data_IF_776882199915
#
_entry.id   IF_776882199915
#
_cell.length_a   1.000
_cell.length_b   1.000
_cell.length_c   1.000
_cell.angle_alpha   90.00
_cell.angle_beta   90.00
_cell.angle_gamma   90.00
#
_symmetry.space_group_name_H-M   'P 1'
#
loop_
_entity.id
_entity.type
_entity.pdbx_description
1 polymer ?
#
# COMPACT_ATOMS: atom_id res chain seq x y z
N UNK A 1 15.15 17.75 -21.30
CA UNK A 1 14.44 17.48 -22.43
C UNK A 1 13.36 18.15 -22.40
N UNK A 2 12.31 17.90 -21.14
CA UNK A 2 10.88 18.31 -21.46
C UNK A 2 10.80 19.90 -22.09
N UNK A 3 11.38 20.99 -21.76
CA UNK A 3 11.50 22.02 -21.81
C UNK A 3 11.59 22.28 -23.18
N UNK A 4 12.57 21.56 -24.29
CA UNK A 4 13.44 21.36 -25.49
C UNK A 4 12.06 20.77 -26.07
N UNK A 5 11.13 19.50 -25.76
CA UNK A 5 9.77 19.39 -26.38
C UNK A 5 8.93 20.28 -26.60
N UNK A 6 8.62 20.86 -24.91
CA UNK A 6 7.80 21.76 -25.30
C UNK A 6 7.95 23.21 -26.27
N UNK A 7 9.28 23.47 -26.07
CA UNK A 7 9.65 24.78 -26.75
C UNK A 7 9.43 24.55 -28.57
N UNK A 8 9.82 23.23 -29.22
CA UNK A 8 9.63 23.01 -30.47
C UNK A 8 7.95 22.98 -30.75
N UNK A 9 6.83 21.94 -29.44
CA UNK A 9 5.43 21.73 -29.78
C UNK A 9 5.16 23.53 -30.12
N UNK A 10 5.86 24.83 -29.11
CA UNK A 10 5.31 26.14 -29.22
C UNK A 10 5.32 26.51 -30.78
N UNK A 11 6.81 26.05 -31.32
CA UNK A 11 7.27 26.42 -33.24
C UNK A 11 6.40 26.35 -33.35
N UNK A 12 6.29 24.78 -33.79
CA UNK A 12 4.70 24.21 -35.00
C UNK A 12 3.58 24.44 -34.56
N UNK A 13 2.92 25.24 -32.92
CA UNK A 13 1.56 25.47 -33.11
C UNK A 13 2.29 26.87 -33.91
N UNK A 14 2.71 27.80 -33.79
CA UNK A 14 2.99 28.93 -34.40
C UNK A 14 2.60 28.74 -35.82
N UNK A 15 3.27 27.57 -36.28
CA UNK A 15 3.33 27.66 -37.78
C UNK A 15 2.37 26.95 -38.47
N UNK A 16 1.27 26.39 -37.88
CA UNK A 16 0.25 25.58 -37.91
C UNK A 16 -0.61 26.74 -39.12
N UNK A 17 -1.19 26.20 -39.90
CA UNK A 17 -2.17 26.25 -40.92
C UNK A 17 -1.45 27.29 -42.15
N UNK A 18 -0.08 27.22 -42.12
CA UNK A 18 0.61 28.33 -42.78
C UNK A 18 0.95 27.48 -44.27
N UNK A 19 1.17 26.29 -44.19
CA UNK A 19 1.29 25.18 -45.12
C UNK A 19 3.07 25.02 -45.40
N UNK A 20 3.37 24.62 -46.07
CA UNK A 20 4.67 24.49 -46.92
C UNK A 20 6.06 23.81 -46.12
N UNK A 21 6.90 23.95 -46.95
CA UNK A 21 8.28 23.89 -46.15
C UNK A 21 8.36 23.85 -44.34
N UNK A 22 7.90 24.84 -43.91
CA UNK A 22 8.12 25.70 -42.33
C UNK A 22 7.45 24.81 -41.34
N UNK A 23 6.38 24.46 -42.06
CA UNK A 23 5.10 23.71 -40.87
C UNK A 23 5.84 22.44 -40.99
N UNK A 24 5.93 21.37 -42.06
CA UNK A 24 7.01 20.14 -42.18
C UNK A 24 7.84 20.05 -41.22
N UNK A 25 8.81 21.39 -41.42
CA UNK A 25 10.29 21.04 -41.17
C UNK A 25 9.23 21.19 -39.19
N UNK A 26 8.93 21.69 -38.83
CA UNK A 26 8.34 21.94 -37.09
C UNK A 26 7.86 21.51 -36.70
N UNK A 27 6.84 20.37 -37.28
CA UNK A 27 6.25 19.35 -37.09
C UNK A 27 7.60 18.28 -36.76
N UNK A 28 8.58 17.76 -37.76
CA UNK A 28 9.46 16.74 -37.76
C UNK A 28 10.19 17.09 -36.56
N UNK A 29 10.45 18.33 -36.07
CA UNK A 29 11.08 18.39 -35.18
C UNK A 29 10.53 18.27 -33.94
N UNK A 30 9.58 18.61 -33.62
CA UNK A 30 8.99 18.56 -33.14
C UNK A 30 8.10 17.06 -32.51
N UNK A 31 8.47 16.72 -33.25
CA UNK A 31 7.83 14.92 -33.31
C UNK A 31 9.04 13.71 -32.91
N UNK A 32 10.46 14.47 -33.07
CA UNK A 32 11.73 14.13 -32.70
C UNK A 32 11.79 14.30 -31.28
N UNK A 33 12.12 15.58 -30.99
CA UNK A 33 12.25 16.18 -29.86
C UNK A 33 10.82 15.22 -28.80
N UNK A 34 10.06 15.33 -29.13
CA UNK A 34 8.96 14.24 -28.58
C UNK A 34 9.61 12.78 -28.21
N UNK A 35 9.77 12.30 -28.86
CA UNK A 35 10.47 10.77 -28.96
C UNK A 35 11.35 10.81 -28.13
N UNK A 36 12.55 11.53 -28.46
CA UNK A 36 13.71 11.29 -27.51
C UNK A 36 13.27 11.78 -25.93
N UNK A 37 12.19 12.86 -25.67
CA UNK A 37 11.65 12.85 -24.50
C UNK A 37 11.21 11.62 -23.63
N UNK A 38 10.18 10.88 -24.17
CA UNK A 38 9.77 9.71 -24.05
C UNK A 38 10.64 8.43 -24.25
N UNK A 39 11.51 8.81 -24.72
CA UNK A 39 12.65 7.31 -24.45
C UNK A 39 13.61 8.01 -23.20
N UNK A 40 13.90 9.04 -22.91
CA UNK A 40 14.61 9.55 -22.02
C UNK A 40 14.10 9.37 -20.86
N UNK A 41 12.47 9.48 -20.72
CA UNK A 41 11.61 9.34 -19.50
C UNK A 41 11.21 7.87 -19.32
N UNK A 42 11.39 6.86 -20.32
CA UNK A 42 10.73 5.34 -20.01
C UNK A 42 12.56 4.71 -19.77
N UNK A 43 13.50 5.38 -20.26
CA UNK A 43 14.62 5.03 -19.07
C UNK A 43 15.22 5.06 -18.18
N UNK A 44 14.69 6.40 -17.42
CA UNK A 44 14.93 7.05 -16.63
C UNK A 44 14.11 6.16 -15.47
N UNK A 45 12.34 5.39 -15.66
CA UNK A 45 11.58 5.08 -14.76
C UNK A 45 12.31 3.49 -14.83
N UNK A 46 12.88 2.78 -15.94
CA UNK A 46 13.48 1.57 -16.10
C UNK A 46 14.42 1.23 -15.35
N UNK A 47 15.59 2.62 -15.46
CA UNK A 47 16.36 2.67 -14.53
C UNK A 47 16.34 2.37 -12.96
N UNK A 48 15.08 3.72 -12.20
CA UNK A 48 14.51 3.77 -11.21
C UNK A 48 14.00 2.48 -10.90
N UNK A 49 13.22 1.84 -11.92
CA UNK A 49 12.72 -0.07 -11.49
C UNK A 49 13.54 -0.85 -11.16
N UNK A 50 14.85 -0.62 -11.63
CA UNK A 50 15.68 -1.54 -11.79
C UNK A 50 16.66 -1.53 -10.09
N UNK A 51 16.63 -0.26 -9.63
CA UNK A 51 17.14 0.52 -8.48
C UNK A 51 16.69 0.03 -7.25
N UNK A 52 15.14 0.22 -7.23
CA UNK A 52 13.96 -0.48 -6.42
C UNK A 52 14.22 -2.29 -6.47
N UNK A 53 14.52 -3.16 -7.55
CA UNK A 53 14.43 -4.44 -7.60
C UNK A 53 15.66 -4.66 -6.58
N UNK A 54 16.97 -3.75 -7.15
CA UNK A 54 18.49 -4.29 -6.82
C UNK A 54 18.29 -3.90 -5.34
N UNK A 55 18.11 -2.56 -4.82
CA UNK A 55 17.76 -2.41 -3.29
C UNK A 55 16.72 -3.22 -2.38
N UNK A 56 16.28 -4.55 -2.78
CA UNK A 56 15.69 -4.88 -2.27
C UNK A 56 14.76 -5.05 -1.07
N UNK A 57 14.18 -5.30 -0.48
CA UNK A 57 12.79 -4.97 0.84
C UNK A 57 13.71 -4.59 1.91
N UNK A 58 14.23 -3.48 1.93
CA UNK A 58 15.03 -2.73 3.24
C UNK A 58 14.18 -2.42 4.15
N UNK A 59 13.11 -1.58 3.41
CA UNK A 59 12.07 -1.16 3.73
C UNK A 59 10.17 -1.58 3.26
N UNK A 60 10.15 -2.37 3.78
CA UNK A 60 8.88 -2.77 3.13
C UNK A 60 7.34 -1.91 3.39
N UNK A 61 7.38 -1.88 4.55
CA UNK A 61 7.07 0.19 5.37
C UNK A 61 6.79 1.23 4.61
N UNK A 62 8.06 1.58 3.97
CA UNK A 62 8.01 2.75 3.59
C UNK A 62 7.11 3.40 1.89
N UNK A 63 7.03 1.94 1.46
CA UNK A 63 6.31 2.22 -0.10
C UNK A 63 4.43 2.29 0.66
N UNK A 64 4.21 1.68 1.68
CA UNK A 64 2.87 1.64 2.06
C UNK A 64 2.32 2.67 2.49
N UNK A 65 3.48 2.97 3.28
CA UNK A 65 3.21 4.40 3.83
C UNK A 65 3.07 5.60 2.60
N UNK A 66 3.78 5.73 1.91
CA UNK A 66 4.11 6.49 0.80
C UNK A 66 2.80 6.68 0.14
N UNK A 67 2.50 5.46 -0.31
CA UNK A 67 0.92 5.11 -1.32
C UNK A 67 -0.60 5.79 -0.46
N UNK A 68 -0.67 5.24 1.24
CA UNK A 68 -1.01 5.52 2.24
C UNK A 68 -1.45 7.09 2.14
N UNK A 69 -0.36 7.92 2.69
CA UNK A 69 -0.15 8.99 1.89
C UNK A 69 -0.24 9.93 0.79
N UNK A 70 -0.60 9.25 0.25
CA UNK A 70 -1.29 9.76 -1.64
C UNK A 70 -0.32 10.63 -2.23
N UNK A 71 1.47 10.65 -1.61
CA UNK A 71 2.30 10.36 -2.42
C UNK A 71 3.14 9.91 -3.50
N UNK A 72 2.84 8.45 -3.34
CA UNK A 72 3.04 8.04 -4.50
C UNK A 72 1.77 7.01 -4.63
N UNK A 73 1.28 7.07 -6.44
CA UNK A 73 0.32 6.22 -6.85
C UNK A 73 1.09 5.19 -7.14
N UNK A 74 1.22 4.25 -6.06
CA UNK A 74 1.31 2.72 -7.10
C UNK A 74 1.25 2.49 -8.32
N UNK A 75 2.42 1.11 -8.87
CA UNK A 75 2.31 1.84 -10.01
C UNK A 75 0.45 0.54 -10.17
N UNK A 76 -0.19 1.57 -11.12
CA UNK A 76 -1.35 0.92 -11.23
C UNK A 76 -0.49 -0.63 -12.23
N UNK A 77 -0.19 -1.92 -11.77
CA UNK A 77 -0.31 -3.41 -11.78
C UNK A 77 1.10 -4.02 -12.15
N UNK A 78 2.10 -2.91 -10.79
CA UNK A 78 3.01 -4.09 -10.14
C UNK A 78 3.18 -4.47 -9.19
N UNK A 79 2.57 -5.93 -8.93
CA UNK A 79 2.63 -6.88 -8.04
C UNK A 79 4.31 -7.49 -7.42
N UNK A 80 4.62 -6.29 -7.21
CA UNK A 80 6.07 -6.93 -7.07
C UNK A 80 6.26 -7.99 -5.92
N UNK A 81 6.51 -9.35 -6.64
CA UNK A 81 6.40 -10.58 -5.91
C UNK A 81 6.64 -10.57 -4.83
N UNK A 82 5.45 -11.41 -3.68
CA UNK A 82 5.74 -11.05 -2.81
C UNK A 82 6.66 -12.54 -2.30
N UNK A 83 8.14 -12.03 -1.57
CA UNK A 83 8.68 -12.71 -1.29
C UNK A 83 8.11 -13.70 0.18
N UNK A 84 8.10 -14.88 -0.33
CA UNK A 84 7.50 -15.91 0.45
C UNK A 84 8.92 -17.34 0.72
N UNK A 85 8.73 -18.14 1.72
CA UNK A 85 9.19 -18.86 2.03
C UNK A 85 9.80 -19.55 1.01
N UNK A 86 8.99 -20.19 -0.06
CA UNK A 86 9.26 -20.82 -1.12
C UNK A 86 10.16 -19.89 -2.66
N UNK A 87 9.53 -19.08 -2.92
CA UNK A 87 10.30 -18.02 -3.73
C UNK A 87 9.45 -16.69 -3.78
N UNK A 88 9.63 -16.26 -5.08
CA UNK A 88 8.98 -14.98 -5.18
C UNK A 88 7.18 -15.46 -5.99
N UNK A 89 6.43 -14.93 -5.53
CA UNK A 89 4.95 -14.71 -6.21
C UNK A 89 5.08 -14.25 -8.13
N UNK A 90 4.49 -15.03 -9.09
CA UNK A 90 4.90 -13.75 -10.19
C UNK A 90 3.55 -13.00 -10.39
N UNK A 91 2.45 -13.84 -9.70
CA UNK A 91 0.96 -13.49 -10.59
C UNK A 91 0.30 -12.88 -9.26
N UNK A 92 -1.25 -12.19 -9.31
CA UNK A 92 -1.46 -11.92 -8.52
C UNK A 92 -2.17 -12.56 -7.41
N UNK A 93 -2.74 -13.96 -8.22
CA UNK A 93 -3.25 -15.32 -7.31
C UNK A 93 -2.19 -15.64 -5.91
N UNK A 94 -1.32 -15.76 -6.91
CA UNK A 94 0.00 -16.44 -6.07
C UNK A 94 0.82 -15.19 -4.78
N UNK A 95 0.40 -14.06 -5.08
CA UNK A 95 0.54 -13.28 -4.11
C UNK A 95 -0.32 -12.93 -3.04
N UNK A 96 -1.73 -12.78 -3.44
CA UNK A 96 -3.18 -13.52 -2.52
C UNK A 96 -2.70 -14.60 -1.19
N UNK A 97 -2.67 -15.76 -2.51
CA UNK A 97 -2.35 -17.11 -1.63
C UNK A 97 -1.37 -16.78 -1.06
N UNK A 98 -0.29 -16.49 -1.27
CA UNK A 98 0.57 -16.41 -0.10
C UNK A 98 0.43 -15.32 1.13
N UNK A 99 0.18 -13.94 0.93
CA UNK A 99 -0.32 -13.42 2.22
C UNK A 99 -1.60 -13.90 2.79
N UNK A 100 -2.59 -14.89 2.41
CA UNK A 100 -3.35 -15.07 3.20
C UNK A 100 -3.10 -16.67 3.87
N UNK A 101 -1.91 -17.22 3.45
CA UNK A 101 -1.41 -18.13 4.02
C UNK A 101 -0.11 -17.60 5.08
N UNK A 102 0.21 -16.59 4.55
CA UNK A 102 1.11 -15.76 6.05
C UNK A 102 0.26 -14.89 7.08
N UNK A 103 -0.90 -15.04 6.65
CA UNK A 103 -1.80 -14.01 7.55
C UNK A 103 -3.02 -15.35 8.32
N UNK A 104 -2.86 -16.38 7.77
CA UNK A 104 -3.84 -17.58 8.13
C UNK A 104 -2.97 -18.62 8.12
N UNK A 105 -2.37 -19.16 9.26
CA UNK A 105 -1.77 -20.18 9.14
C UNK A 105 -2.74 -21.25 8.83
N UNK A 106 -2.57 -22.42 8.42
CA UNK A 106 -2.92 -23.88 8.12
C UNK A 106 -3.76 -23.87 9.74
N UNK A 107 -4.67 -24.58 9.46
CA UNK A 107 -6.01 -24.50 10.88
C UNK A 107 -5.51 -26.60 10.83
N UNK A 108 -4.42 -26.51 11.35
CA UNK A 108 -4.13 -27.85 11.59
C UNK A 108 -4.70 -28.48 13.06
N UNK A 109 -6.42 -29.18 12.73
CA UNK A 109 -6.30 -30.13 14.13
C UNK A 109 -5.33 -30.92 14.90
N UNK A 110 -4.54 -31.94 14.18
CA UNK A 110 -3.82 -32.61 14.41
C UNK A 110 -2.92 -32.21 15.52
N UNK A 111 -2.41 -30.75 15.15
CA UNK A 111 -2.07 -30.09 15.87
C UNK A 111 -2.51 -28.97 17.32
N UNK A 112 -3.78 -29.35 17.22
CA UNK A 112 -4.50 -28.78 18.44
C UNK A 112 -4.23 -29.44 19.94
N UNK A 113 -3.71 -28.47 20.83
CA UNK A 113 -4.03 -28.62 22.36
C UNK A 113 -5.39 -29.07 22.68
N UNK A 114 -5.63 -29.42 24.22
CA UNK A 114 -7.23 -29.93 24.55
C UNK A 114 -7.59 -28.44 24.87
N UNK A 115 -7.03 -27.29 25.09
CA UNK A 115 -7.71 -26.00 25.28
C UNK A 115 -7.76 -25.99 23.70
N UNK A 116 -7.34 -26.01 22.03
CA UNK A 116 -7.76 -25.17 21.36
C UNK A 116 -9.08 -26.24 20.83
N UNK A 117 -9.06 -27.77 20.68
CA UNK A 117 -10.58 -28.55 20.84
C UNK A 117 -11.52 -27.90 21.84
N UNK A 118 -11.36 -27.24 22.79
CA UNK A 118 -12.48 -27.12 23.65
C UNK A 118 -13.06 -25.13 22.87
N UNK A 119 -12.17 -24.76 22.41
CA UNK A 119 -12.09 -23.23 21.46
C UNK A 119 -13.20 -23.63 20.29
N UNK A 120 -12.94 -24.83 19.68
CA UNK A 120 -13.23 -25.32 18.00
C UNK A 120 -14.41 -25.46 18.60
N UNK A 121 -14.85 -26.50 19.54
CA UNK A 121 -16.11 -26.75 20.30
C UNK A 121 -16.76 -25.85 20.41
N UNK A 122 -16.17 -24.26 21.42
CA UNK A 122 -17.58 -23.32 21.45
C UNK A 122 -17.60 -22.40 20.25
N UNK A 123 -17.06 -22.62 19.28
CA UNK A 123 -16.88 -21.85 18.47
C UNK A 123 -17.86 -22.09 17.37
N UNK A 124 -17.86 -23.97 17.14
CA UNK A 124 -19.04 -24.58 16.26
C UNK A 124 -20.32 -24.79 17.07
N UNK A 125 -20.43 -24.43 18.39
CA UNK A 125 -22.10 -23.75 19.25
C UNK A 125 -22.19 -22.75 18.69
N UNK A 126 -23.95 -22.89 18.21
CA UNK A 126 -24.65 -21.62 17.95
C UNK A 126 -24.39 -20.51 18.92
N UNK A 127 -23.82 -19.51 18.40
CA UNK A 127 -23.92 -18.01 19.78
C UNK A 127 -25.35 -17.82 19.93
N UNK A 128 -25.60 -17.63 21.57
CA UNK A 128 -26.61 -17.67 22.01
C UNK A 128 -27.87 -16.42 21.19
N UNK A 129 -28.75 -16.19 20.65
CA UNK A 129 -29.64 -15.23 19.62
C UNK A 129 -29.84 -14.20 20.63
N UNK A 130 -29.39 -14.25 22.08
CA UNK A 130 -29.35 -12.72 22.92
C UNK A 130 -28.19 -11.97 22.45
N UNK A 131 -28.36 -10.58 22.07
CA UNK A 131 -27.31 -9.66 21.70
C UNK A 131 -26.63 -9.94 23.55
N UNK A 132 -25.49 -10.00 23.26
CA UNK A 132 -24.76 -9.42 24.74
C UNK A 132 -24.91 -8.15 25.13
N UNK A 133 -25.00 -7.83 26.43
CA UNK A 133 -25.45 -6.41 26.53
C UNK A 133 -23.99 -5.49 26.28
N UNK A 134 -24.07 -4.51 25.64
CA UNK A 134 -23.31 -3.53 25.35
C UNK A 134 -21.99 -3.71 26.34
N UNK A 135 -21.31 -3.70 25.90
CA UNK A 135 -20.06 -3.70 27.02
C UNK A 135 -19.45 -1.96 27.45
N UNK A 136 -20.23 -1.89 28.88
CA UNK A 136 -19.68 -0.32 29.05
C UNK A 136 -18.70 0.19 29.45
N UNK A 137 -18.10 1.50 28.94
CA UNK A 137 -16.93 1.94 28.99
C UNK A 137 -16.47 1.59 30.65
N UNK A 138 -16.61 1.51 31.48
CA UNK A 138 -16.23 1.37 32.94
C UNK A 138 -15.77 -0.10 32.91
N UNK A 139 -16.10 -1.14 32.36
CA UNK A 139 -15.87 -2.69 32.09
C UNK A 139 -14.98 -2.63 31.49
N UNK A 140 -14.78 -1.95 30.20
CA UNK A 140 -13.59 -1.91 29.50
C UNK A 140 -12.52 -1.58 29.82
N UNK A 141 -12.50 -0.47 30.98
CA UNK A 141 -11.57 -0.48 31.25
C UNK A 141 -10.78 -0.70 32.82
N UNK A 142 -11.83 -1.65 33.34
CA UNK A 142 -11.29 -2.31 34.41
C UNK A 142 -10.34 -3.73 33.49
N UNK A 143 -11.02 -3.94 32.31
CA UNK A 143 -10.69 -5.00 31.56
C UNK A 143 -8.95 -4.95 31.14
N UNK A 144 -9.20 -3.39 30.10
CA UNK A 144 -7.52 -3.23 30.19
C UNK A 144 -6.73 -3.04 31.03
N UNK A 145 -7.50 -2.78 32.21
CA UNK A 145 -6.54 -2.27 33.56
C UNK A 145 -5.85 -3.72 34.23
N UNK A 146 -6.46 -4.79 34.13
CA UNK A 146 -6.15 -6.20 34.00
C UNK A 146 -4.97 -6.81 33.46
N UNK A 147 -4.98 -6.14 32.60
CA UNK A 147 -3.82 -6.87 31.56
C UNK A 147 -2.50 -6.36 32.22
N UNK A 148 -1.42 -7.69 32.47
CA UNK A 148 -0.18 -7.18 32.73
C UNK A 148 0.91 -6.41 31.80
N UNK A 149 0.99 -5.70 32.14
CA UNK A 149 1.90 -4.59 31.50
C UNK A 149 3.28 -5.42 30.89
N UNK A 150 2.83 -6.29 29.60
CA UNK A 150 3.93 -7.17 29.49
C UNK A 150 4.61 -6.24 27.67
N UNK A 151 4.26 -4.95 27.83
CA UNK A 151 4.82 -4.23 26.24
C UNK A 151 6.14 -3.39 27.16
N UNK A 152 7.01 -3.11 27.00
CA UNK A 152 8.31 -2.30 26.97
C UNK A 152 8.11 -1.22 25.63
N UNK A 153 7.76 -0.19 25.73
CA UNK A 153 7.80 0.69 24.91
C UNK A 153 6.45 1.92 24.68
N UNK A 154 5.65 0.87 25.04
CA UNK A 154 4.31 1.89 24.66
C UNK A 154 3.21 2.04 25.88
N UNK A 155 3.12 2.99 26.37
CA UNK A 155 2.18 3.78 27.23
C UNK A 155 0.43 3.63 26.43
N UNK A 156 0.15 2.51 26.18
CA UNK A 156 -1.71 2.58 25.81
C UNK A 156 -2.31 3.66 26.45
N UNK A 157 -2.24 4.06 27.73
CA UNK A 157 -2.84 5.03 28.46
C UNK A 157 -3.27 6.50 27.88
N UNK A 158 -2.36 6.98 27.18
CA UNK A 158 -2.42 8.60 26.39
C UNK A 158 -3.70 8.26 25.19
N UNK A 159 -3.86 6.95 24.08
CA UNK A 159 -3.86 7.32 23.43
C UNK A 159 -5.20 6.96 23.04
N UNK A 160 -6.05 6.31 24.23
CA UNK A 160 -7.49 5.61 23.99
C UNK A 160 -8.40 7.25 24.56
N UNK A 161 -8.04 8.13 25.30
CA UNK A 161 -8.29 9.41 25.76
C UNK A 161 -8.20 10.26 24.89
N UNK A 162 -7.85 10.20 23.80
CA UNK A 162 -7.87 11.62 22.33
C UNK A 162 -8.60 11.31 21.63
N UNK A 163 -9.08 9.60 20.98
CA UNK A 163 -9.65 9.08 20.05
C UNK A 163 -10.97 8.98 20.59
N UNK A 164 -10.90 8.80 21.65
CA UNK A 164 -12.26 8.50 22.26
C UNK A 164 -13.61 9.91 22.51
N UNK A 165 -13.14 11.19 22.44
CA UNK A 165 -13.90 11.88 22.71
C UNK A 165 -13.36 13.26 21.84
N UNK A 166 -13.94 13.35 20.98
CA UNK A 166 -14.33 14.48 20.04
C UNK A 166 -14.88 15.52 20.54
N UNK A 167 -14.76 16.44 21.43
CA UNK A 167 -14.50 17.77 21.02
C UNK A 167 -13.79 18.71 22.34
N UNK A 168 -13.21 19.67 22.08
CA UNK A 168 -13.00 20.65 23.51
C UNK A 168 -13.75 21.66 24.14
N UNK A 169 -13.64 21.39 25.43
CA UNK A 169 -14.27 21.97 26.47
C UNK A 169 -13.11 23.25 26.83
N UNK A 170 -13.66 24.65 26.72
CA UNK A 170 -12.99 25.75 26.55
C UNK A 170 -13.75 25.90 27.74
N UNK A 171 -13.21 26.11 29.38
CA UNK A 171 -13.12 27.05 30.48
C UNK A 171 -12.18 26.78 31.48
#
# INVERSE_FOLDING_TARGET
>A
MRRTAARKRKVWQGTRGRGGIREERALADFRRARWEYCVAIKETQDQHYKEIADSGNVDPWGLAYRAASGRCLAPRGVINGLALADGYACDTQGAMSGVLRALCPDDDPGRDTAYHGLVRVAAAMTPSDRDAAPLGSAELGKIIGSLPHTAPGLRFRHSLRTHAYGAPWCF
#
